data_IF_402531478891
#
_entry.id   IF_402531478891
#
_cell.length_a   1.000
_cell.length_b   1.000
_cell.length_c   1.000
_cell.angle_alpha   90.00
_cell.angle_beta   90.00
_cell.angle_gamma   90.00
#
_symmetry.space_group_name_H-M   'P 1'
#
loop_
_entity.id
_entity.type
_entity.pdbx_description
1 polymer ?
#
# COMPACT_ATOMS: atom_id res chain seq x y z
N UNK A 1 15.07 -0.71 1.91
CA UNK A 1 13.87 -0.05 1.12
C UNK A 1 13.26 -0.34 -0.43
N UNK A 2 12.67 -1.68 -0.17
CA UNK A 2 12.11 -2.49 -1.60
C UNK A 2 10.71 -1.28 -1.69
N UNK A 3 10.90 -0.23 -3.10
CA UNK A 3 9.67 0.27 -3.61
C UNK A 3 9.60 -0.89 -4.30
N UNK A 4 8.11 -1.27 -4.57
CA UNK A 4 6.98 -1.40 -5.22
C UNK A 4 5.31 -2.14 -4.47
N UNK A 5 4.80 -0.40 -4.46
CA UNK A 5 3.31 -0.48 -4.50
C UNK A 5 3.14 0.29 -6.12
N UNK A 6 2.07 -1.36 -7.11
CA UNK A 6 2.33 -0.41 -7.93
C UNK A 6 0.77 -0.34 -7.95
N UNK A 7 1.23 1.40 -8.94
CA UNK A 7 -0.21 2.49 -8.59
C UNK A 7 -1.72 1.77 -9.36
N UNK A 8 -2.35 1.83 -8.80
CA UNK A 8 -4.12 1.56 -8.71
C UNK A 8 -5.15 2.17 -7.69
N UNK A 9 -5.45 3.14 -8.02
CA UNK A 9 -6.94 3.59 -7.41
C UNK A 9 -7.83 3.00 -7.32
N UNK A 10 -8.41 2.23 -6.38
CA UNK A 10 -9.57 1.84 -6.20
C UNK A 10 -9.64 0.27 -4.88
N UNK A 11 -9.83 0.83 -3.50
CA UNK A 11 -9.08 -0.06 -2.41
C UNK A 11 -9.48 -1.62 -2.84
N UNK A 12 -10.37 -1.94 -3.05
CA UNK A 12 -10.62 -3.47 -3.46
C UNK A 12 -9.52 -3.88 -4.33
N UNK A 13 -9.37 -3.14 -5.27
CA UNK A 13 -8.27 -3.79 -6.99
C UNK A 13 -6.83 -3.25 -5.78
N UNK A 14 -6.98 -1.80 -5.10
CA UNK A 14 -5.53 -2.26 -4.70
C UNK A 14 -5.18 -3.38 -3.23
N UNK A 15 -6.13 -4.12 -2.64
CA UNK A 15 -5.68 -4.93 -1.50
C UNK A 15 -5.47 -6.46 -2.19
N UNK A 16 -6.25 -6.52 -3.78
CA UNK A 16 -5.70 -7.53 -4.49
C UNK A 16 -4.39 -7.83 -4.68
N UNK A 17 -3.96 -6.43 -5.98
CA UNK A 17 -3.05 -6.33 -5.80
C UNK A 17 -1.99 -6.48 -4.86
N UNK A 18 -2.45 -5.85 -3.78
CA UNK A 18 -1.11 -6.25 -2.68
C UNK A 18 -1.12 -7.23 -2.39
N UNK A 19 -2.42 -7.79 -2.27
CA UNK A 19 -2.11 -9.50 -1.61
C UNK A 19 -1.31 -10.51 -2.61
N UNK A 20 -1.29 -9.99 -3.49
CA UNK A 20 -1.18 -10.78 -4.64
C UNK A 20 0.74 -10.51 -5.02
N UNK A 21 1.29 -8.85 -4.45
CA UNK A 21 2.74 -8.82 -4.30
C UNK A 21 2.84 -9.50 -2.98
N UNK A 22 2.40 -9.68 -1.93
CA UNK A 22 2.91 -10.19 -0.93
C UNK A 22 3.15 -11.85 -0.91
N UNK A 23 2.08 -12.16 -1.63
CA UNK A 23 1.99 -13.89 -2.24
C UNK A 23 3.65 -13.94 -3.17
N UNK A 24 3.78 -13.24 -4.04
CA UNK A 24 5.09 -13.30 -4.71
C UNK A 24 6.42 -12.99 -4.31
N UNK A 25 6.08 -12.19 -3.56
CA UNK A 25 7.67 -11.55 -2.71
C UNK A 25 7.69 -11.61 -1.22
N UNK A 26 7.18 -11.98 -0.61
CA UNK A 26 6.82 -12.09 0.93
C UNK A 26 7.47 -10.84 2.07
N UNK A 27 7.01 -9.62 1.10
CA UNK A 27 7.09 -8.66 1.75
C UNK A 27 5.95 -8.63 2.41
N UNK A 28 6.42 -8.82 4.43
CA UNK A 28 5.31 -8.60 5.09
C UNK A 28 4.65 -7.33 5.03
N UNK A 29 4.77 -6.56 5.31
CA UNK A 29 4.38 -4.88 5.37
C UNK A 29 4.15 -4.33 4.24
N UNK A 30 2.27 -3.66 4.01
CA UNK A 30 2.57 -2.72 3.00
C UNK A 30 2.05 -1.46 4.08
N UNK A 31 2.15 -0.37 2.94
CA UNK A 31 1.50 0.88 3.93
C UNK A 31 0.78 1.56 2.68
N UNK A 32 -0.25 2.28 3.20
CA UNK A 32 -1.40 3.18 2.87
C UNK A 32 -0.85 4.48 2.15
N UNK A 33 -0.68 4.13 0.85
CA UNK A 33 -0.26 5.32 0.45
C UNK A 33 -0.68 6.48 -0.44
N UNK A 34 -2.10 6.59 -0.55
CA UNK A 34 -2.76 7.50 -1.03
C UNK A 34 -3.99 7.25 -0.21
N UNK A 35 -4.45 8.45 0.36
CA UNK A 35 -3.81 9.40 1.07
C UNK A 35 -2.87 8.43 1.72
N UNK A 36 -1.02 8.88 2.29
CA UNK A 36 -0.41 8.45 3.39
C UNK A 36 -1.08 8.81 4.65
N UNK A 37 -1.72 8.11 5.29
CA UNK A 37 -2.69 8.12 6.04
C UNK A 37 -1.68 7.71 7.95
N UNK A 38 -0.53 7.24 7.57
CA UNK A 38 0.47 6.66 8.46
C UNK A 38 0.37 5.45 9.33
N UNK A 39 -1.07 4.30 8.31
CA UNK A 39 -1.30 3.04 8.33
C UNK A 39 -0.43 2.32 7.96
N UNK A 40 -0.14 0.96 8.09
CA UNK A 40 0.23 -0.26 7.30
C UNK A 40 -0.14 -1.61 7.96
N UNK A 41 0.13 -2.63 7.09
CA UNK A 41 -0.65 -3.94 7.29
C UNK A 41 0.31 -5.22 7.26
N UNK A 42 0.25 -5.68 8.39
CA UNK A 42 1.25 -7.09 8.36
C UNK A 42 0.54 -8.07 7.80
N UNK A 43 0.39 -8.91 6.52
CA UNK A 43 -0.10 -9.80 6.01
C UNK A 43 0.15 -10.73 7.47
N UNK A 44 1.44 -11.43 8.47
CA UNK A 44 1.96 -12.48 9.07
C UNK A 44 0.99 -12.63 10.06
N UNK A 45 0.80 -11.24 10.29
CA UNK A 45 0.04 -10.88 11.92
C UNK A 45 -1.11 -10.62 11.89
N UNK A 46 -1.88 -10.12 10.92
CA UNK A 46 -2.92 -9.66 10.21
C UNK A 46 -3.41 -8.83 11.11
N UNK A 47 -2.59 -7.55 11.61
CA UNK A 47 -2.57 -6.48 12.13
C UNK A 47 -2.18 -5.28 11.32
N UNK A 48 -3.22 -3.89 12.12
CA UNK A 48 -2.53 -3.09 11.15
C UNK A 48 -1.38 -2.31 12.04
N UNK A 49 -0.49 -1.54 11.70
CA UNK A 49 0.32 -1.22 12.03
C UNK A 49 0.58 0.64 12.02
N UNK A 50 0.87 1.06 12.89
CA UNK A 50 0.85 2.66 13.61
C UNK A 50 2.06 2.94 12.94
N UNK A 51 2.54 3.69 11.92
CA UNK A 51 3.47 4.33 11.15
C UNK A 51 3.74 5.77 11.59
N UNK A 52 2.87 6.57 12.06
CA UNK A 52 2.44 8.07 12.14
C UNK A 52 3.13 9.19 11.21
N UNK A 53 4.16 9.59 11.26
CA UNK A 53 4.97 10.64 10.41
C UNK A 53 5.56 9.61 9.80
N UNK A 54 6.18 8.45 9.90
CA UNK A 54 7.13 7.95 9.27
C UNK A 54 6.50 7.06 7.77
N UNK A 55 5.72 7.87 7.10
CA UNK A 55 5.20 7.44 6.08
C UNK A 55 6.30 7.39 4.80
N UNK A 56 6.10 6.81 3.70
CA UNK A 56 7.07 7.24 2.53
C UNK A 56 6.76 8.38 1.63
N UNK A 57 7.01 8.96 1.46
CA UNK A 57 6.62 10.79 1.02
C UNK A 57 6.01 10.35 -0.72
N UNK A 58 4.97 11.52 -0.84
CA UNK A 58 4.47 11.29 -2.28
C UNK A 58 5.28 11.75 -3.22
N UNK A 59 5.92 11.46 -4.17
CA UNK A 59 6.96 12.34 -4.98
C UNK A 59 6.01 13.40 -6.21
N UNK A 60 4.91 13.06 -5.77
CA UNK A 60 3.77 14.11 -6.43
C UNK A 60 2.37 13.64 -6.87
N UNK A 61 1.43 14.02 -7.58
CA UNK A 61 -0.54 13.56 -7.12
C UNK A 61 -0.04 12.35 -8.33
N UNK A 62 -1.12 11.48 -7.10
CA UNK A 62 -1.26 10.22 -7.68
C UNK A 62 -2.23 10.49 -9.10
N UNK A 63 -2.14 9.92 -10.08
CA UNK A 63 -3.13 9.63 -10.81
C UNK A 63 -4.29 9.00 -10.57
N UNK A 64 -5.62 9.13 -10.19
CA UNK A 64 -7.14 8.64 -10.07
C UNK A 64 -7.14 8.08 -11.08
N UNK A 65 -7.68 6.65 -11.47
CA UNK A 65 -8.25 6.18 -12.67
C UNK A 65 -9.48 5.27 -12.43
N UNK A 66 -10.87 6.58 -12.56
CA UNK A 66 -12.25 5.86 -12.80
C UNK A 66 -11.72 4.83 -13.65
N UNK A 67 -12.25 3.65 -13.31
CA UNK A 67 -12.73 2.50 -14.23
C UNK A 67 -14.24 2.55 -13.91
N UNK A 68 -14.99 3.26 -15.09
CA UNK A 68 -16.61 3.27 -15.54
C UNK A 68 -16.74 1.63 -15.70
#
# INVERSE_FOLDING_TARGET
>A
MSRSIRRGSSGQASARVATAHFRATGHQVIEGYDPPEGWGWCYVDEVFIDLGERTTPQLGPIPRFDWE
#
